data_IF_120500489205
#
_entry.id   IF_120500489205
#
_cell.length_a   1.000
_cell.length_b   1.000
_cell.length_c   1.000
_cell.angle_alpha   90.00
_cell.angle_beta   90.00
_cell.angle_gamma   90.00
#
_symmetry.space_group_name_H-M   'P 1'
#
loop_
_entity.id
_entity.type
_entity.pdbx_description
1 polymer ?
#
# COMPACT_ATOMS: atom_id res chain seq x y z
N UNK A 1 13.07 -6.05 12.94
CA UNK A 1 13.67 -5.13 11.93
C UNK A 1 14.53 -4.84 11.98
N UNK A 2 15.68 -3.90 12.72
CA UNK A 2 16.77 -3.16 12.48
C UNK A 2 17.87 -4.39 12.92
N UNK A 3 17.92 -6.12 13.05
CA UNK A 3 18.68 -7.10 13.27
C UNK A 3 18.56 -7.67 11.77
N UNK A 4 17.37 -7.76 11.25
CA UNK A 4 17.98 -8.39 9.60
C UNK A 4 18.11 -6.99 8.95
N UNK A 5 17.95 -5.60 8.80
CA UNK A 5 18.85 -4.76 8.21
C UNK A 5 20.29 -4.64 8.27
N UNK A 6 20.45 -4.65 9.21
CA UNK A 6 22.03 -4.67 9.67
C UNK A 6 22.68 -6.52 9.04
N UNK A 7 22.40 -7.29 9.59
CA UNK A 7 22.86 -7.92 9.18
C UNK A 7 22.73 -8.55 7.33
N UNK A 8 21.82 -7.71 6.78
CA UNK A 8 22.17 -7.75 5.31
C UNK A 8 23.17 -6.72 4.86
N UNK A 9 23.19 -5.74 5.59
CA UNK A 9 24.37 -4.56 5.31
C UNK A 9 25.37 -4.79 5.62
N UNK A 10 26.17 -5.90 7.00
CA UNK A 10 26.88 -6.65 7.24
C UNK A 10 27.47 -7.19 6.40
N UNK A 11 26.73 -8.17 5.21
CA UNK A 11 27.05 -8.79 4.14
C UNK A 11 26.99 -8.01 2.36
N UNK A 12 26.74 -6.69 2.79
CA UNK A 12 26.28 -6.17 1.49
C UNK A 12 24.99 -6.47 0.59
N UNK A 13 24.32 -6.73 1.29
CA UNK A 13 22.89 -7.21 0.54
C UNK A 13 22.03 -5.81 0.52
N UNK A 14 21.43 -5.68 -0.64
CA UNK A 14 20.81 -4.52 -1.44
C UNK A 14 18.90 -4.89 -0.12
N UNK A 15 18.83 -4.01 0.24
CA UNK A 15 17.36 -4.41 0.79
C UNK A 15 16.44 -3.41 0.17
N UNK A 16 15.43 -4.20 -0.71
CA UNK A 16 14.05 -2.88 -0.80
C UNK A 16 12.75 -3.30 0.09
N UNK A 17 12.25 -2.84 1.20
CA UNK A 17 11.23 -2.77 2.19
C UNK A 17 10.07 -2.22 1.31
N UNK A 18 9.11 -3.17 1.51
CA UNK A 18 7.53 -3.06 0.46
C UNK A 18 6.77 -2.73 1.96
N UNK A 19 5.84 -1.52 1.85
CA UNK A 19 4.88 -1.82 2.46
C UNK A 19 3.48 -2.05 0.68
N UNK A 20 3.30 -3.41 1.13
CA UNK A 20 2.41 -3.30 0.07
C UNK A 20 1.02 -3.47 0.06
N UNK A 21 0.34 -3.34 -1.45
CA UNK A 21 -0.49 -2.89 -2.04
C UNK A 21 -1.84 -3.41 -1.36
N UNK A 22 -2.46 -2.82 -0.27
CA UNK A 22 -4.15 -3.08 0.33
C UNK A 22 -4.89 -2.91 -0.94
N UNK A 23 -6.15 -3.71 -0.27
CA UNK A 23 -7.06 -2.78 -1.64
C UNK A 23 -8.06 -1.88 -1.02
N UNK A 24 -8.30 -0.81 -1.73
CA UNK A 24 -8.84 0.41 -1.02
C UNK A 24 -9.88 -0.14 -0.11
N UNK A 25 -10.78 -1.13 0.17
CA UNK A 25 -11.68 -1.59 0.80
C UNK A 25 -11.02 -1.51 2.26
N UNK A 26 -9.73 -2.02 2.46
CA UNK A 26 -9.26 -2.28 3.78
C UNK A 26 -8.50 -0.74 4.17
N UNK A 27 -8.59 0.14 2.98
CA UNK A 27 -7.54 1.57 3.36
C UNK A 27 -9.45 2.44 4.26
N UNK A 28 -10.26 1.97 3.70
CA UNK A 28 -11.91 2.61 4.06
C UNK A 28 -12.00 1.81 5.48
N UNK A 29 -11.87 0.48 5.56
CA UNK A 29 -11.44 0.40 6.66
C UNK A 29 -10.96 1.19 7.81
N UNK A 30 -9.65 1.39 7.91
CA UNK A 30 -9.16 1.89 8.63
C UNK A 30 -9.51 3.67 8.73
N UNK A 31 -9.78 3.87 7.86
CA UNK A 31 -10.47 5.46 7.94
C UNK A 31 -12.06 4.87 9.04
N UNK A 32 -13.02 4.47 8.60
CA UNK A 32 -14.10 3.74 9.51
C UNK A 32 -14.03 3.76 10.46
N UNK A 33 -12.76 2.92 11.01
CA UNK A 33 -12.50 2.00 12.42
C UNK A 33 -11.82 3.36 13.03
N UNK A 34 -11.33 4.52 12.37
CA UNK A 34 -10.62 6.24 12.95
C UNK A 34 -8.75 5.07 13.11
N UNK A 35 -8.74 4.07 12.64
CA UNK A 35 -7.30 3.80 12.38
C UNK A 35 -6.15 4.35 11.09
N UNK A 36 -6.39 5.49 10.54
CA UNK A 36 -6.47 5.95 9.44
C UNK A 36 -4.81 6.72 9.94
N UNK A 37 -5.19 7.41 10.65
CA UNK A 37 -4.14 8.13 11.72
C UNK A 37 -2.93 7.59 12.20
N UNK A 38 -3.10 6.44 12.84
CA UNK A 38 -2.33 5.30 13.29
C UNK A 38 -1.49 4.50 11.89
N UNK A 39 -2.19 4.17 10.85
CA UNK A 39 -1.58 3.90 9.37
C UNK A 39 -0.47 4.96 8.90
N UNK A 40 -0.84 6.00 9.04
CA UNK A 40 0.29 6.98 8.40
C UNK A 40 1.04 6.95 9.69
N UNK A 41 0.96 7.09 10.81
CA UNK A 41 1.43 7.57 12.01
C UNK A 41 3.08 6.22 12.03
N UNK A 42 2.72 5.01 11.93
CA UNK A 42 3.35 3.90 11.73
C UNK A 42 4.23 4.20 9.83
N UNK A 43 3.53 4.37 8.85
CA UNK A 43 4.46 5.08 7.59
C UNK A 43 5.72 5.71 7.81
N UNK A 44 5.27 6.48 8.29
CA UNK A 44 6.41 8.04 9.03
C UNK A 44 7.47 7.20 10.12
N UNK A 45 7.35 6.60 10.94
CA UNK A 45 7.58 5.69 11.65
C UNK A 45 9.09 4.62 11.31
N UNK A 46 7.98 4.03 10.46
CA UNK A 46 8.71 2.82 9.12
C UNK A 46 9.65 3.58 8.39
N UNK A 47 9.54 4.83 7.68
CA UNK A 47 10.38 5.58 7.01
C UNK A 47 11.59 6.15 7.65
N UNK A 48 11.43 6.76 9.17
CA UNK A 48 12.44 7.37 9.71
C UNK A 48 13.34 6.08 9.99
N UNK A 49 13.13 4.94 10.46
CA UNK A 49 13.44 3.80 11.18
C UNK A 49 14.44 3.10 9.76
N UNK A 50 13.92 3.08 8.56
CA UNK A 50 14.48 2.63 7.26
C UNK A 50 15.76 3.49 7.21
N UNK A 51 15.03 4.89 7.07
CA UNK A 51 16.33 6.05 6.69
C UNK A 51 17.67 6.45 7.83
N UNK A 52 17.69 5.86 8.71
CA UNK A 52 18.58 5.53 9.74
C UNK A 52 19.95 4.26 9.18
N UNK A 53 18.81 3.84 8.70
CA UNK A 53 19.93 2.60 8.34
C UNK A 53 20.74 2.40 6.91
N UNK A 54 21.70 2.54 6.72
CA UNK A 54 22.62 3.07 5.93
C UNK A 54 21.63 2.92 4.48
N UNK A 55 21.48 4.20 3.88
CA UNK A 55 20.68 4.67 3.13
C UNK A 55 20.64 4.45 1.78
N UNK A 56 22.17 3.80 1.26
CA UNK A 56 22.50 3.29 0.28
C UNK A 56 22.13 2.16 -0.25
N UNK A 57 21.93 1.12 1.03
CA UNK A 57 21.69 -0.10 0.68
C UNK A 57 20.35 -1.00 1.06
N UNK A 58 19.31 -0.37 1.95
CA UNK A 58 18.53 -0.17 1.95
C UNK A 58 16.93 0.73 1.96
N UNK A 59 16.34 0.63 0.83
CA UNK A 59 14.99 1.31 0.44
C UNK A 59 13.91 1.16 1.12
N UNK A 60 13.05 2.26 1.22
CA UNK A 60 10.98 1.76 1.35
C UNK A 60 10.71 1.82 0.47
N UNK A 61 9.50 1.38 0.02
CA UNK A 61 8.74 1.60 -0.95
C UNK A 61 7.18 1.41 -0.69
N UNK A 62 6.42 2.28 -0.80
CA UNK A 62 4.94 2.29 -0.95
C UNK A 62 4.12 2.03 -1.95
N UNK A 63 3.88 0.98 -2.02
CA UNK A 63 2.64 0.44 -3.24
C UNK A 63 1.58 0.74 -2.49
N UNK A 64 1.16 0.45 -0.94
CA UNK A 64 -0.47 1.33 -0.92
C UNK A 64 -1.34 2.62 -1.02
N UNK A 65 -2.27 2.84 -1.46
CA UNK A 65 -2.89 3.83 -1.84
C UNK A 65 -4.06 3.42 -2.54
N UNK A 66 -4.79 4.54 -3.37
CA UNK A 66 -5.65 4.20 -4.20
C UNK A 66 -5.49 3.93 -6.04
N UNK A 67 -4.62 3.47 -6.06
CA UNK A 67 -4.01 3.37 -7.47
C UNK A 67 -4.58 2.63 -8.02
N UNK A 68 -5.16 2.19 -9.20
CA UNK A 68 -5.83 1.44 -9.89
C UNK A 68 -5.94 -0.07 -9.69
N UNK A 69 -4.94 -1.01 -9.39
CA UNK A 69 -4.81 -2.37 -9.20
C UNK A 69 -5.76 -2.27 -7.81
N UNK A 70 -5.32 -1.36 -6.59
CA UNK A 70 -6.18 -1.44 -5.59
C UNK A 70 -7.57 -0.77 -5.69
N UNK A 71 -8.34 -0.71 -6.59
CA UNK A 71 -9.40 0.02 -6.79
C UNK A 71 -10.03 -1.09 -7.85
N UNK A 72 -9.52 -1.98 -7.98
CA UNK A 72 -10.56 -3.03 -8.61
C UNK A 72 -11.72 -3.65 -8.13
N UNK A 73 -12.82 -3.83 -9.12
CA UNK A 73 -14.14 -3.56 -8.28
C UNK A 73 -14.53 -5.57 -8.05
N UNK A 74 -14.47 -5.53 -6.43
CA UNK A 74 -15.25 -6.83 -6.04
C UNK A 74 -16.95 -7.02 -6.08
N UNK A 75 -16.79 -8.36 -6.43
CA UNK A 75 -18.15 -9.16 -7.52
C UNK A 75 -19.06 -9.20 -5.75
N UNK A 76 -20.66 -8.92 -6.55
CA UNK A 76 -21.22 -8.91 -5.50
C UNK A 76 -21.67 -10.54 -4.97
N UNK A 77 -21.94 -10.34 -3.27
CA UNK A 77 -22.46 -11.67 -2.83
C UNK A 77 -22.56 -13.02 -3.30
N UNK A 78 -22.35 -13.88 -3.70
CA UNK A 78 -22.68 -15.13 -4.36
C UNK A 78 -22.20 -15.30 -5.76
N UNK A 79 -21.57 -14.20 -6.16
CA UNK A 79 -20.78 -14.34 -7.80
C UNK A 79 -19.80 -15.03 -8.14
N UNK A 80 -19.73 -15.91 -8.20
CA UNK A 80 -18.79 -17.46 -8.20
C UNK A 80 -17.74 -17.29 -10.08
N UNK A 81 -18.30 -16.74 -10.86
CA UNK A 81 -17.89 -16.21 -12.44
C UNK A 81 -17.06 -15.30 -12.11
N UNK A 82 -17.09 -13.88 -11.41
CA UNK A 82 -16.68 -12.75 -11.79
C UNK A 82 -14.71 -13.54 -11.31
N UNK A 83 -14.24 -12.66 -12.25
CA UNK A 83 -12.55 -12.62 -12.31
C UNK A 83 -12.11 -11.74 -11.45
N UNK A 84 -11.75 -11.66 -10.33
CA UNK A 84 -10.41 -10.23 -9.58
C UNK A 84 -9.25 -10.83 -9.93
N UNK A 85 -8.60 -10.00 -10.76
CA UNK A 85 -6.95 -10.52 -10.83
C UNK A 85 -6.27 -10.18 -10.24
N UNK A 86 -6.39 -8.88 -8.78
CA UNK A 86 -4.97 -8.51 -8.37
C UNK A 86 -5.81 -8.85 -6.87
N UNK A 87 -6.33 -9.26 -6.51
CA UNK A 87 -6.62 -9.29 -4.67
C UNK A 87 -7.22 -11.10 -4.61
N UNK A 88 -6.92 -11.35 -3.73
CA UNK A 88 -7.79 -12.22 -2.76
C UNK A 88 -8.73 -12.12 -1.86
N UNK A 89 -8.62 -11.07 -1.32
CA UNK A 89 -9.12 -9.92 -0.46
C UNK A 89 -8.90 -9.46 -0.11
N UNK A 90 -9.43 -8.41 0.63
CA UNK A 90 -8.75 -6.64 0.77
C UNK A 90 -7.21 -6.76 1.30
N UNK A 91 -6.78 -7.59 1.90
CA UNK A 91 -5.44 -7.62 2.77
C UNK A 91 -4.34 -8.36 1.89
N UNK A 92 -4.74 -9.22 0.59
CA UNK A 92 -3.48 -10.26 0.22
C UNK A 92 -3.75 -10.36 -1.28
N UNK A 93 -2.87 -9.97 -1.95
CA UNK A 93 -2.64 -9.81 -3.22
C UNK A 93 -1.97 -10.95 -4.02
N UNK A 94 -2.55 -11.20 -5.29
CA UNK A 94 -2.46 -11.95 -6.10
C UNK A 94 -1.17 -11.75 -6.83
N UNK A 95 -0.38 -13.18 -7.32
CA UNK A 95 1.04 -13.33 -7.67
C UNK A 95 1.08 -11.87 -8.89
N UNK A 96 -0.15 -11.67 -9.85
CA UNK A 96 -0.32 -10.72 -10.95
C UNK A 96 0.45 -9.30 -10.21
N UNK A 97 -0.33 -8.71 -9.33
CA UNK A 97 -0.20 -7.68 -8.91
C UNK A 97 1.32 -8.11 -8.25
N UNK A 98 2.13 -8.96 -7.63
CA UNK A 98 2.65 -9.41 -7.28
C UNK A 98 4.06 -8.85 -7.95
N UNK A 99 3.76 -9.71 -9.29
CA UNK A 99 4.39 -9.17 -10.50
C UNK A 99 5.05 -8.09 -11.14
N UNK A 100 3.46 -6.99 -10.93
CA UNK A 100 3.99 -5.79 -11.10
C UNK A 100 4.68 -4.92 -10.19
N UNK A 101 4.53 -5.60 -9.02
CA UNK A 101 5.63 -4.48 -7.68
C UNK A 101 6.82 -5.00 -8.19
N UNK A 102 7.33 -6.14 -8.40
CA UNK A 102 9.04 -6.68 -8.82
C UNK A 102 8.72 -5.69 -10.11
N UNK A 103 8.31 -5.83 -11.26
CA UNK A 103 8.68 -5.24 -12.45
C UNK A 103 9.03 -3.65 -11.92
N UNK A 104 7.99 -3.28 -10.71
CA UNK A 104 8.74 -1.98 -10.85
C UNK A 104 10.08 -1.41 -10.05
N UNK A 105 10.06 -2.40 -8.76
CA UNK A 105 11.41 -2.54 -8.30
C UNK A 105 12.89 -2.83 -8.62
N UNK A 106 12.62 -3.89 -10.44
CA UNK A 106 13.55 -4.03 -11.20
C UNK A 106 13.54 -3.20 -12.16
N UNK A 107 12.94 -1.43 -11.97
CA UNK A 107 13.16 -0.48 -13.17
C UNK A 107 12.07 -1.29 -14.54
N UNK A 108 11.67 -2.15 -14.58
CA UNK A 108 11.28 -2.12 -15.97
C UNK A 108 9.36 -2.07 -15.77
N UNK A 109 8.98 -1.49 -14.57
CA UNK A 109 7.14 -1.42 -14.18
C UNK A 109 6.87 -0.10 -14.71
N UNK A 110 5.58 0.16 -14.28
CA UNK A 110 4.71 1.13 -14.38
C UNK A 110 5.30 2.42 -13.46
N UNK A 111 6.27 3.36 -13.76
CA UNK A 111 6.92 4.44 -13.01
C UNK A 111 5.75 4.86 -12.20
N UNK A 112 4.19 5.27 -12.11
CA UNK A 112 3.85 5.37 -11.24
C UNK A 112 3.05 5.15 -10.47
N UNK A 113 3.45 3.35 -10.48
CA UNK A 113 2.72 2.50 -9.40
C UNK A 113 3.86 2.36 -8.69
N UNK A 114 3.57 2.90 -7.09
CA UNK A 114 4.64 2.49 -6.08
C UNK A 114 5.51 3.77 -5.30
N UNK A 115 6.06 4.06 -4.62
CA UNK A 115 7.11 5.29 -4.28
C UNK A 115 7.89 5.01 -2.84
N UNK A 116 8.81 5.64 -3.86
CA UNK A 116 10.28 5.24 -2.50
C UNK A 116 10.21 6.47 -1.68
N UNK A 117 10.09 5.99 -0.80
CA UNK A 117 9.24 6.66 0.65
C UNK A 117 11.17 7.58 1.31
N UNK A 118 11.16 8.70 1.80
CA UNK A 118 12.03 9.16 2.29
C UNK A 118 11.39 9.89 3.41
N UNK A 119 12.32 10.75 4.62
CA UNK A 119 11.85 11.75 5.67
C UNK A 119 10.92 12.65 4.26
N UNK A 120 11.73 13.20 3.77
CA UNK A 120 11.43 14.60 2.84
C UNK A 120 10.43 14.49 2.00
N UNK A 121 10.24 13.30 1.47
CA UNK A 121 8.56 12.65 0.86
C UNK A 121 7.57 12.08 1.88
N UNK A 122 7.69 12.02 2.87
CA UNK A 122 6.45 11.23 3.14
C UNK A 122 5.35 11.99 3.55
N UNK A 123 5.32 13.18 4.38
CA UNK A 123 4.71 13.62 4.54
C UNK A 123 3.24 14.23 2.93
N UNK A 124 4.11 14.60 1.68
CA UNK A 124 3.48 14.87 0.73
C UNK A 124 2.81 13.35 -0.36
N UNK A 125 3.39 12.59 -0.34
CA UNK A 125 2.80 11.32 -0.43
C UNK A 125 1.65 10.85 0.62
N UNK A 126 1.45 10.93 1.90
CA UNK A 126 0.62 10.83 2.84
C UNK A 126 -0.39 11.20 2.23
N UNK A 127 -0.40 12.63 1.95
CA UNK A 127 -1.25 14.27 1.54
C UNK A 127 -2.08 13.33 0.20
N UNK A 128 -0.99 13.14 -0.75
CA UNK A 128 -1.69 12.54 -1.58
C UNK A 128 -2.72 11.39 -1.54
N UNK A 129 -2.44 10.03 -1.10
CA UNK A 129 -3.23 9.19 -0.68
C UNK A 129 -4.39 9.99 -0.19
N UNK A 130 -4.53 10.50 0.97
CA UNK A 130 -5.97 11.31 1.55
C UNK A 130 -6.38 11.92 0.23
N UNK A 131 -6.01 12.21 -0.57
CA UNK A 131 -6.54 13.33 -1.56
C UNK A 131 -7.45 12.03 -2.79
N UNK A 132 -6.69 11.24 -2.95
CA UNK A 132 -7.23 10.14 -3.86
C UNK A 132 -8.44 9.33 -2.80
N UNK A 133 -8.23 8.81 -1.30
CA UNK A 133 -9.42 8.68 -1.10
C UNK A 133 -10.13 9.53 -0.74
N UNK A 134 -10.38 10.87 -0.86
CA UNK A 134 -11.32 11.75 -0.74
C UNK A 134 -11.86 11.35 -2.37
N UNK A 135 -11.34 11.32 -3.35
CA UNK A 135 -11.79 11.08 -4.53
C UNK A 135 -12.37 10.09 -4.89
N UNK A 136 -12.21 8.79 -4.12
CA UNK A 136 -12.51 7.52 -4.26
C UNK A 136 -13.97 7.46 -3.40
N UNK A 137 -14.14 8.26 -2.37
CA UNK A 137 -15.19 7.54 -1.50
C UNK A 137 -16.53 8.83 -2.55
N UNK A 138 -16.02 9.87 -3.01
CA UNK A 138 -17.11 10.23 -3.84
C UNK A 138 -17.82 9.26 -4.98
N UNK A 139 -16.22 8.57 -5.55
CA UNK A 139 -16.75 8.23 -7.23
C UNK A 139 -17.68 6.53 -6.87
N UNK A 140 -17.23 6.28 -5.30
CA UNK A 140 -17.71 5.11 -4.79
C UNK A 140 -18.66 5.23 -3.85
N UNK A 141 -19.67 6.14 -3.99
CA UNK A 141 -20.05 6.29 -2.70
C UNK A 141 -21.46 5.27 -2.17
N UNK A 142 -21.83 4.64 -3.22
CA UNK A 142 -22.28 3.27 -2.69
C UNK A 142 -21.81 2.04 -1.87
N UNK A 143 -20.68 2.14 -2.57
CA UNK A 143 -20.04 0.67 -2.12
C UNK A 143 -19.02 1.44 -0.73
N UNK A 144 -19.00 2.00 -0.19
CA UNK A 144 -18.61 3.46 0.77
C UNK A 144 -19.95 3.25 1.82
N UNK A 145 -20.99 3.43 1.50
CA UNK A 145 -21.81 2.91 2.32
C UNK A 145 -22.31 1.61 3.19
N UNK A 146 -21.91 0.61 1.95
CA UNK A 146 -21.88 -0.57 2.39
C UNK A 146 -20.95 -0.95 3.11
N UNK A 147 -19.57 -0.62 2.76
CA UNK A 147 -18.30 -0.27 4.04
C UNK A 147 -18.86 -0.16 5.43
N UNK A 148 -19.51 0.78 5.56
CA UNK A 148 -19.76 1.38 7.00
C UNK A 148 -20.21 0.51 7.60
N UNK A 149 -21.53 -0.21 6.89
CA UNK A 149 -22.77 -0.75 7.52
C UNK A 149 -21.97 -2.12 7.99
N UNK A 150 -21.12 -2.44 7.32
CA UNK A 150 -20.27 -3.75 8.35
C UNK A 150 -19.29 -3.53 9.63
N UNK A 151 -19.45 -2.00 9.79
CA UNK A 151 -18.66 -1.99 11.23
C UNK A 151 -19.61 -1.03 12.47
N UNK A 152 -20.53 -1.41 11.88
CA UNK A 152 -21.58 -1.21 12.76
C UNK A 152 -22.29 -2.33 13.56
#
# INVERSE_FOLDING_TARGET
>A
MTAILDAAHAHGIQVKVVIYPYHAHLLEIFRITNCWDMFEDWKRELTLRVATHSRDQVTLWDFSGYHHYARETVPPVGDKQAVVPDYWEAGHFKKELGHQILARLSGTGEADFGVALTPENINAHLLAIRKDGVKYRLERSAEISQLEGLVQ
#
